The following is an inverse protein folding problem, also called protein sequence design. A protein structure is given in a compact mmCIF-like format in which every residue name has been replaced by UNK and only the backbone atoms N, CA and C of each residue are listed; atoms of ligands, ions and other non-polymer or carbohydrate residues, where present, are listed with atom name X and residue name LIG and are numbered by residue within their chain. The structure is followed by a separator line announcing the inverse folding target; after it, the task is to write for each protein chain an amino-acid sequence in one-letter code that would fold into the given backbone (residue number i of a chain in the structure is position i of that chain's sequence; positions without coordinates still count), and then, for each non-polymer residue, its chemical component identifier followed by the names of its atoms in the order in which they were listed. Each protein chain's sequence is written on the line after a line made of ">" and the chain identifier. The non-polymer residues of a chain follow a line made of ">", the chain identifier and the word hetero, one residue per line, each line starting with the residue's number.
data_IF_407906974990
#
_entry.id   IF_407906974990
#
_cell.length_a   1.000
_cell.length_b   1.000
_cell.length_c   1.000
_cell.angle_alpha   90.00
_cell.angle_beta   90.00
_cell.angle_gamma   90.00
#
_symmetry.space_group_name_H-M   'P 1'
#
loop_
_entity.id
_entity.type
_entity.pdbx_description
1 polymer ?
#
# COMPACT_ATOMS: atom_id res chain seq x y z
N UNK A 1 16.67 -24.24 6.10
CA UNK A 1 15.71 -23.79 6.93
C UNK A 1 14.43 -22.96 5.98
N UNK A 2 13.64 -24.27 6.20
CA UNK A 2 12.25 -24.19 5.12
C UNK A 2 11.12 -23.38 5.82
N UNK A 3 11.06 -21.99 5.38
CA UNK A 3 10.18 -21.03 5.97
C UNK A 3 8.78 -21.91 5.22
N UNK A 4 8.06 -22.48 6.47
CA UNK A 4 6.90 -22.94 6.91
C UNK A 4 6.14 -21.53 6.49
N UNK A 5 5.14 -21.09 4.73
CA UNK A 5 4.27 -20.38 4.97
C UNK A 5 3.19 -21.06 5.24
N UNK A 6 2.56 -20.92 6.62
CA UNK A 6 1.17 -21.32 7.12
C UNK A 6 0.15 -20.44 6.22
N UNK A 7 -0.38 -21.72 5.40
CA UNK A 7 -1.26 -21.29 4.67
C UNK A 7 -2.74 -20.80 5.66
N UNK A 8 -3.00 -21.44 6.83
CA UNK A 8 -4.16 -20.85 7.36
C UNK A 8 -3.97 -19.95 8.39
N UNK A 9 -2.47 -19.40 8.72
CA UNK A 9 -2.70 -17.98 8.80
C UNK A 9 -2.83 -16.53 8.29
N UNK A 10 -2.59 -17.11 6.79
CA UNK A 10 -3.39 -16.59 5.77
C UNK A 10 -4.44 -16.13 5.39
N UNK A 11 -5.17 -17.13 5.60
CA UNK A 11 -6.92 -17.54 5.13
C UNK A 11 -7.38 -16.80 6.78
N UNK A 12 -7.19 -17.40 7.83
CA UNK A 12 -7.52 -16.72 9.45
C UNK A 12 -6.96 -15.09 9.53
N UNK A 13 -6.04 -14.45 7.93
CA UNK A 13 -6.15 -12.79 8.22
C UNK A 13 -7.30 -12.72 7.36
N UNK A 14 -7.05 -13.60 6.38
CA UNK A 14 -8.26 -13.20 4.93
C UNK A 14 -9.65 -13.24 5.92
N UNK A 15 -10.13 -13.93 6.13
CA UNK A 15 -11.31 -13.95 7.06
C UNK A 15 -11.55 -12.95 8.04
N UNK A 16 -10.79 -13.00 8.67
CA UNK A 16 -10.57 -11.67 9.91
C UNK A 16 -11.09 -10.32 8.93
N UNK A 17 -9.97 -9.71 7.84
CA UNK A 17 -10.41 -8.65 7.05
C UNK A 17 -11.57 -8.64 6.50
N UNK A 18 -11.95 -10.23 6.13
CA UNK A 18 -13.39 -9.94 5.73
C UNK A 18 -14.56 -9.27 6.42
N UNK A 19 -14.56 -10.08 7.69
CA UNK A 19 -15.80 -9.40 8.94
C UNK A 19 -15.01 -8.26 9.23
N UNK A 20 -14.32 -7.47 9.90
CA UNK A 20 -13.80 -6.15 10.03
C UNK A 20 -14.21 -5.29 8.87
N UNK A 21 -13.98 -5.66 7.70
CA UNK A 21 -14.89 -4.67 6.63
C UNK A 21 -16.09 -4.94 6.67
N UNK A 22 -16.66 -5.51 6.92
CA UNK A 22 -18.24 -5.56 7.33
C UNK A 22 -18.51 -4.86 8.19
N UNK A 23 -18.33 -4.83 9.31
CA UNK A 23 -18.17 -4.06 10.54
C UNK A 23 -18.42 -2.48 10.37
N UNK A 24 -17.27 -2.10 9.44
CA UNK A 24 -17.04 -0.79 9.24
C UNK A 24 -18.34 0.14 8.27
N UNK A 25 -18.89 -0.86 7.46
CA UNK A 25 -19.96 -0.53 6.69
C UNK A 25 -21.15 -0.08 7.49
N UNK A 26 -21.45 -0.64 8.78
CA UNK A 26 -22.60 0.24 9.69
C UNK A 26 -22.64 1.38 10.35
N UNK A 27 -21.51 1.72 10.98
CA UNK A 27 -20.81 2.87 11.39
C UNK A 27 -20.46 4.40 10.62
N UNK A 28 -20.30 4.57 9.21
CA UNK A 28 -19.89 5.24 8.35
C UNK A 28 -21.06 5.66 7.57
N UNK A 29 -22.30 5.89 7.98
CA UNK A 29 -23.86 6.19 7.10
C UNK A 29 -23.53 7.89 6.59
N UNK A 30 -22.82 8.39 7.48
CA UNK A 30 -22.94 10.39 7.39
C UNK A 30 -21.60 10.51 6.95
N UNK A 31 -20.35 10.31 6.57
CA UNK A 31 -19.38 10.56 5.46
C UNK A 31 -18.58 9.87 4.49
N UNK A 32 -19.44 8.66 3.39
CA UNK A 32 -19.20 8.04 2.82
C UNK A 32 -19.18 9.17 1.10
N UNK A 33 -18.36 10.19 0.69
CA UNK A 33 -18.32 10.20 -0.79
C UNK A 33 -18.31 8.68 -1.01
N UNK A 34 -18.72 8.16 -2.14
CA UNK A 34 -18.80 7.13 -2.73
C UNK A 34 -17.53 6.32 -2.65
N UNK A 35 -17.43 4.95 -1.87
CA UNK A 35 -15.78 4.42 -2.53
C UNK A 35 -16.07 3.90 -3.87
N UNK A 36 -16.04 4.99 -4.65
CA UNK A 36 -15.91 4.24 -6.07
C UNK A 36 -14.82 3.86 -6.20
N UNK A 37 -14.22 2.53 -6.72
CA UNK A 37 -13.15 1.74 -7.13
C UNK A 37 -12.32 2.67 -7.85
N UNK A 38 -11.05 2.44 -7.36
CA UNK A 38 -10.35 3.34 -8.02
C UNK A 38 -9.61 2.48 -9.49
N UNK A 39 -10.40 1.75 -9.65
CA UNK A 39 -10.01 0.54 -10.76
C UNK A 39 -11.12 -0.27 -11.14
N UNK A 40 -11.31 -0.23 -12.32
CA UNK A 40 -12.63 -1.11 -12.78
C UNK A 40 -11.69 -2.09 -13.03
N UNK A 41 -10.87 -2.96 -12.89
CA UNK A 41 -10.23 -4.32 -13.21
C UNK A 41 -10.11 -5.04 -12.24
N UNK A 42 -9.13 -6.73 -12.59
CA UNK A 42 -8.24 -7.10 -11.94
C UNK A 42 -7.37 -6.12 -11.09
N UNK A 43 -6.87 -6.61 -9.61
CA UNK A 43 -6.64 -5.47 -8.43
C UNK A 43 -4.87 -6.84 -8.13
N UNK A 44 -3.90 -5.67 -8.12
CA UNK A 44 -2.75 -6.42 -7.00
C UNK A 44 -3.11 -6.09 -5.81
N UNK A 45 -2.47 -6.44 -4.97
CA UNK A 45 -1.98 -6.62 -3.58
C UNK A 45 -0.69 -6.48 -2.87
N UNK A 46 0.02 -5.86 -2.54
CA UNK A 46 1.23 -5.71 -1.54
C UNK A 46 1.35 -5.55 -0.82
N UNK A 47 1.57 -5.96 0.37
CA UNK A 47 1.57 -6.17 1.82
C UNK A 47 2.81 -5.15 1.93
N UNK A 48 3.44 -4.40 2.68
CA UNK A 48 4.24 -3.87 3.80
C UNK A 48 4.00 -3.29 4.77
N UNK A 49 4.85 -4.08 6.03
CA UNK A 49 5.02 -3.96 7.62
C UNK A 49 5.75 -2.74 7.87
N UNK A 50 5.47 -1.46 8.13
CA UNK A 50 6.14 -0.62 8.42
C UNK A 50 6.35 -0.64 9.76
N UNK A 51 7.99 0.02 10.10
CA UNK A 51 8.01 0.68 11.57
C UNK A 51 8.17 2.08 11.43
N UNK A 52 8.54 2.49 12.90
CA UNK A 52 8.28 3.78 13.61
C UNK A 52 9.56 4.79 12.83
N UNK A 53 10.38 4.08 12.10
CA UNK A 53 11.88 4.52 11.67
C UNK A 53 11.18 4.82 10.07
N UNK A 54 10.47 3.52 9.32
CA UNK A 54 10.28 3.77 7.84
C UNK A 54 9.10 4.84 7.91
N UNK A 55 8.36 4.95 8.63
CA UNK A 55 7.37 6.58 8.48
C UNK A 55 7.73 7.58 8.40
N UNK A 56 9.09 7.32 9.27
CA UNK A 56 9.40 8.68 9.73
C UNK A 56 10.36 9.20 8.89
N UNK A 57 10.90 8.18 8.07
CA UNK A 57 11.89 8.29 6.68
C UNK A 57 11.45 9.22 5.43
N UNK A 58 12.53 9.82 4.90
CA UNK A 58 12.24 10.42 3.73
C UNK A 58 11.87 9.27 2.35
N UNK A 59 12.07 8.13 2.52
CA UNK A 59 11.76 7.09 1.44
C UNK A 59 11.25 5.80 2.45
N UNK A 60 10.54 4.89 1.05
CA UNK A 60 10.14 3.54 2.28
C UNK A 60 11.04 2.91 0.96
N UNK A 61 11.85 1.76 1.34
CA UNK A 61 12.20 0.31 0.70
C UNK A 61 11.41 -0.38 -0.17
N UNK A 62 11.22 -0.78 -1.25
CA UNK A 62 9.84 -1.73 -1.78
C UNK A 62 10.68 -3.13 -1.52
N UNK A 63 9.71 -4.00 -1.47
CA UNK A 63 9.54 -5.39 -1.64
C UNK A 63 10.21 -5.82 -3.59
N UNK A 64 10.78 -6.44 -4.06
CA UNK A 64 11.40 -6.72 -5.58
C UNK A 64 10.53 -7.03 -6.31
N UNK A 65 9.47 -7.52 -5.79
CA UNK A 65 7.81 -7.52 -6.66
C UNK A 65 7.15 -6.46 -6.73
N UNK A 66 6.71 -5.90 -6.10
CA UNK A 66 6.14 -4.57 -6.27
C UNK A 66 7.48 -3.83 -7.05
N UNK A 67 8.57 -3.74 -6.54
CA UNK A 67 9.34 -2.69 -7.30
C UNK A 67 9.52 -3.76 -9.00
N UNK A 68 8.78 -4.82 -9.14
CA UNK A 68 8.98 -5.00 -9.86
C UNK A 68 8.23 -5.10 -11.20
N UNK A 69 6.91 -4.77 -10.88
CA UNK A 69 5.51 -4.34 -11.35
C UNK A 69 5.88 -2.75 -11.64
N UNK A 70 6.43 -2.22 -10.83
CA UNK A 70 6.73 -0.34 -10.90
C UNK A 70 7.72 -0.32 -12.53
N UNK A 71 8.24 -0.89 -12.73
CA UNK A 71 9.28 -0.76 -13.60
C UNK A 71 8.84 -1.33 -15.07
N UNK A 72 8.09 -2.39 -14.80
CA UNK A 72 7.48 -3.11 -15.67
C UNK A 72 5.86 -2.15 -16.63
N UNK A 73 5.70 -1.45 -15.32
CA UNK A 73 5.01 0.02 -16.03
C UNK A 73 5.24 1.17 -16.26
N UNK A 74 6.65 0.98 -16.19
CA UNK A 74 7.48 2.32 -16.21
C UNK A 74 7.37 3.73 -15.72
N UNK A 75 6.68 3.09 -14.55
CA UNK A 75 6.11 4.68 -13.80
C UNK A 75 7.26 5.51 -13.51
N UNK A 76 7.25 6.40 -13.47
CA UNK A 76 8.76 7.50 -12.75
C UNK A 76 7.90 8.23 -11.38
N UNK A 77 6.36 7.95 -11.34
CA UNK A 77 5.96 8.60 -10.03
C UNK A 77 4.38 7.91 -9.84
N UNK A 78 4.46 7.73 -9.01
CA UNK A 78 2.62 7.26 -8.15
C UNK A 78 2.17 8.71 -7.48
N UNK A 79 0.97 8.34 -7.79
CA UNK A 79 -0.33 8.78 -6.65
C UNK A 79 -0.69 7.88 -5.19
N UNK A 80 -0.64 8.29 -4.38
CA UNK A 80 -0.99 7.33 -3.16
C UNK A 80 -1.95 8.08 -3.00
N UNK A 81 -3.05 7.35 -2.79
CA UNK A 81 -4.65 7.84 -2.46
C UNK A 81 -4.71 6.95 -0.99
N UNK A 82 -4.41 7.57 0.01
CA UNK A 82 -4.50 7.40 1.61
C UNK A 82 -6.37 8.02 2.17
N UNK A 83 -6.36 7.78 3.27
CA UNK A 83 -7.84 7.97 3.30
C UNK A 83 -8.19 10.42 3.78
N UNK A 84 -7.33 10.64 4.04
CA UNK A 84 -7.03 11.85 4.25
C UNK A 84 -6.60 12.76 3.09
N UNK A 85 -5.82 12.03 2.42
CA UNK A 85 -5.17 13.38 0.87
C UNK A 85 -4.18 11.84 0.31
N UNK A 86 -4.71 12.08 -1.26
CA UNK A 86 -3.83 11.89 -2.47
C UNK A 86 -1.81 12.93 -2.15
N UNK A 87 -1.14 11.94 -2.33
CA UNK A 87 -0.22 12.35 -2.39
C UNK A 87 1.04 11.90 -3.67
N UNK A 88 1.28 12.45 -4.91
CA UNK A 88 2.21 12.51 -5.73
C UNK A 88 3.18 11.89 -5.00
N UNK A 89 3.96 10.85 -5.37
CA UNK A 89 5.20 10.12 -5.08
C UNK A 89 6.20 10.05 -6.04
N UNK A 90 7.68 10.45 -5.65
CA UNK A 90 8.67 9.75 -7.11
C UNK A 90 9.16 8.55 -6.68
N UNK A 91 9.25 7.74 -7.47
CA UNK A 91 9.70 6.59 -7.69
C UNK A 91 11.35 6.38 -8.16
N UNK A 92 12.13 6.03 -7.30
CA UNK A 92 13.69 5.69 -7.48
C UNK A 92 13.74 4.11 -7.42
N UNK A 93 13.93 4.11 -8.91
CA UNK A 93 14.08 2.91 -9.12
C UNK A 93 15.53 2.52 -9.52
N UNK A 94 16.30 1.48 -8.92
CA UNK A 94 17.84 1.25 -9.44
C UNK A 94 17.83 0.07 -10.10
N UNK A 95 19.22 -0.08 -10.74
CA UNK A 95 19.37 -1.44 -11.50
C UNK A 95 20.61 -1.78 -11.24
N UNK A 96 21.33 -0.84 -10.99
CA UNK A 96 23.01 -1.37 -10.62
C UNK A 96 23.74 -0.37 -9.71
N UNK A 97 24.57 -1.26 -8.80
CA UNK A 97 25.27 -2.51 -8.87
C UNK A 97 24.06 -3.22 -8.11
N UNK A 98 23.66 -2.98 -7.09
CA UNK A 98 22.26 -3.84 -6.63
C UNK A 98 20.61 -3.38 -7.24
N UNK A 99 19.59 -4.08 -7.32
CA UNK A 99 18.60 -3.80 -7.47
C UNK A 99 18.04 -3.24 -6.53
N UNK A 100 17.19 -1.90 -6.31
CA UNK A 100 16.26 -1.23 -5.28
C UNK A 100 15.56 -0.54 -5.70
N UNK A 101 14.17 -0.65 -5.25
CA UNK A 101 13.25 -0.18 -5.59
C UNK A 101 12.49 0.97 -4.02
N UNK A 102 12.29 2.42 -4.68
CA UNK A 102 12.12 3.25 -3.03
C UNK A 102 10.83 3.97 -3.54
N UNK A 103 10.15 4.37 -2.91
CA UNK A 103 9.07 5.60 -2.94
C UNK A 103 10.00 6.42 -2.00
N UNK A 104 10.38 7.74 -2.43
CA UNK A 104 11.18 8.48 -2.27
C UNK A 104 10.32 9.56 -1.99
N UNK A 105 10.86 10.65 -2.88
CA UNK A 105 9.91 12.26 -2.38
C UNK A 105 8.52 12.26 -2.48
N UNK A 106 7.70 12.78 -1.68
CA UNK A 106 6.38 12.75 -0.97
C UNK A 106 5.91 11.39 0.19
N UNK A 107 6.81 10.43 0.11
CA UNK A 107 6.17 9.22 1.47
C UNK A 107 6.65 10.01 2.55
N UNK A 108 7.44 10.84 3.30
CA UNK A 108 7.45 11.59 4.14
C UNK A 108 5.92 12.28 4.70
N UNK A 109 5.54 12.92 3.75
CA UNK A 109 4.21 14.29 3.29
C UNK A 109 3.52 13.06 3.42
N UNK A 110 2.85 11.62 3.29
CA UNK A 110 2.21 11.21 3.21
C UNK A 110 1.77 10.07 4.30
N UNK A 111 2.89 9.57 5.74
CA UNK A 111 3.08 9.14 6.18
C UNK A 111 2.54 10.54 7.41
N UNK A 112 2.89 11.50 7.18
CA UNK A 112 2.48 12.76 8.24
C UNK A 112 1.12 13.54 7.77
N UNK A 113 0.93 13.41 6.89
CA UNK A 113 -1.06 13.70 6.52
C UNK A 113 -1.74 12.37 6.96
N UNK A 114 -1.19 11.25 6.82
CA UNK A 114 -2.06 10.19 7.80
C UNK A 114 -2.05 10.10 9.18
N UNK A 115 -1.13 10.41 9.49
CA UNK A 115 -0.88 9.66 10.85
C UNK A 115 -0.09 8.75 11.44
N UNK A 116 0.84 7.98 10.38
CA UNK A 116 1.69 7.60 10.11
C UNK A 116 2.95 7.27 11.33
N UNK A 117 2.85 7.02 12.81
CA UNK A 117 3.77 7.19 13.64
C UNK A 117 4.18 6.14 14.40
N UNK A 118 3.25 4.63 13.87
CA UNK A 118 4.04 3.70 14.85
C UNK A 118 3.79 2.50 14.01
N UNK A 119 4.05 1.58 14.45
CA UNK A 119 4.02 0.11 13.51
C UNK A 119 2.82 -0.06 12.62
N UNK A 120 2.63 -0.05 11.35
CA UNK A 120 1.57 -0.14 10.98
C UNK A 120 1.50 -1.27 9.58
N UNK A 121 0.68 -2.16 9.62
CA UNK A 121 0.42 -3.02 8.09
C UNK A 121 -0.39 -2.04 7.02
N UNK A 122 0.66 -1.56 5.94
CA UNK A 122 -0.13 -0.86 4.72
C UNK A 122 -0.38 -2.15 3.60
N UNK A 123 -1.27 -1.94 2.56
CA UNK A 123 -1.97 -2.63 1.57
C UNK A 123 -2.08 -1.56 0.71
N UNK A 124 -0.52 -2.02 -0.33
CA UNK A 124 -1.15 -1.24 -1.63
C UNK A 124 -1.69 -2.10 -2.77
N UNK A 125 -2.68 -1.45 -3.26
CA UNK A 125 -3.54 -2.00 -3.89
C UNK A 125 -3.87 -0.92 -5.21
N UNK A 126 -3.22 -1.98 -6.63
CA UNK A 126 -2.95 -1.21 -7.84
C UNK A 126 -4.01 -1.83 -8.87
N UNK A 127 -3.74 -1.62 -9.83
CA UNK A 127 -4.19 -1.98 -11.21
C UNK A 127 -3.61 -3.48 -12.17
N UNK A 128 -3.99 -4.35 -11.62
CA UNK A 128 -3.00 -5.57 -12.32
C UNK A 128 -2.54 -5.01 -13.89
N UNK A 129 -3.40 -4.60 -14.25
CA UNK A 129 -3.10 -4.42 -15.92
C UNK A 129 -1.94 -3.36 -16.35
N UNK A 130 -1.52 -2.47 -15.03
CA UNK A 130 -0.63 -1.71 -15.08
C UNK A 130 -0.92 -0.16 -15.97
N UNK A 131 -2.20 0.19 -16.14
CA UNK A 131 -2.84 1.00 -16.70
C UNK A 131 -2.91 2.47 -16.66
N UNK A 132 -2.54 2.52 -15.44
CA UNK A 132 -2.32 3.70 -14.24
C UNK A 132 -1.54 3.94 -12.99
N UNK A 133 -1.08 4.81 -12.71
CA UNK A 133 0.02 5.61 -11.87
C UNK A 133 -0.58 5.70 -10.32
N UNK A 134 -1.67 5.14 -10.25
CA UNK A 134 -2.63 5.27 -9.11
C UNK A 134 -2.45 4.42 -8.26
N UNK A 135 -2.49 4.58 -6.97
CA UNK A 135 -2.39 3.32 -5.45
C UNK A 135 -2.71 3.58 -4.53
N UNK A 136 -3.92 2.73 -4.00
CA UNK A 136 -5.20 2.89 -2.84
C UNK A 136 -3.72 1.91 -1.87
N UNK A 137 -3.96 2.73 -0.87
CA UNK A 137 -3.07 2.47 0.69
C UNK A 137 -4.40 2.29 1.50
N UNK A 138 -4.44 1.14 1.59
CA UNK A 138 -5.01 0.46 3.22
C UNK A 138 -4.85 0.68 4.01
N UNK A 139 -5.09 0.59 5.21
CA UNK A 139 -4.75 0.60 6.44
C UNK A 139 -6.15 -0.46 7.14
N UNK A 140 -5.46 -1.62 7.56
CA UNK A 140 -5.96 -2.33 8.65
C UNK A 140 -5.90 -2.22 10.06
N UNK A 141 -6.84 -1.21 10.99
CA UNK A 141 -6.82 -1.45 12.13
C UNK A 141 -7.49 -2.29 12.77
N UNK A 142 -6.34 -3.01 14.01
CA UNK A 142 -7.28 -3.92 14.65
C UNK A 142 -7.48 -3.27 15.50
N UNK A 143 -9.10 -2.77 15.64
CA UNK A 143 -9.67 -2.50 17.05
C UNK A 143 -10.12 -3.56 17.91
#
# INVERSE_FOLDING_TARGET
>A
MENNFNEDDVINRISRYQFSIIHLQDEASSLIEADQPLFNGPKLHFFIFLNPNQCNASHLDLPADFGNYLRQGRFKYIFLYGPRKTVKCKLLLRNHPKKSSKIGSGWKEFCTAHGFHQTIDLVFEVDHMKSNQNVKVLTYCNF
#
